data_IF_609998927335
#
_entry.id   IF_609998927335
#
_cell.length_a   1.000
_cell.length_b   1.000
_cell.length_c   1.000
_cell.angle_alpha   90.00
_cell.angle_beta   90.00
_cell.angle_gamma   90.00
#
_symmetry.space_group_name_H-M   'P 1'
#
loop_
_entity.id
_entity.type
_entity.pdbx_description
1 polymer ?
#
# COMPACT_ATOMS: atom_id res chain seq x y z
N UNK A 1 -27.53 -4.89 2.96
CA UNK A 1 -27.29 -5.58 1.80
C UNK A 1 -26.34 -5.18 0.96
N UNK A 2 -24.84 -5.30 2.18
CA UNK A 2 -24.40 -4.61 2.04
C UNK A 2 -22.64 -4.33 1.85
N UNK A 3 -22.69 -6.00 1.81
CA UNK A 3 -21.39 -6.48 1.83
C UNK A 3 -20.09 -6.48 0.17
N UNK A 4 -21.05 -6.32 -0.54
CA UNK A 4 -20.83 -5.78 -1.90
C UNK A 4 -20.18 -4.93 -2.07
N UNK A 5 -21.63 -3.58 -1.65
CA UNK A 5 -21.32 -2.41 -1.97
C UNK A 5 -19.19 -1.93 -0.85
N UNK A 6 -19.34 -2.49 0.32
CA UNK A 6 -18.13 -2.12 1.20
C UNK A 6 -17.01 -2.77 -0.05
N UNK A 7 -17.53 -3.85 -0.08
CA UNK A 7 -16.25 -4.51 -0.96
C UNK A 7 -15.63 -4.11 -2.25
N UNK A 8 -16.53 -3.60 -3.27
CA UNK A 8 -16.07 -2.90 -4.22
C UNK A 8 -15.41 -1.70 -3.99
N UNK A 9 -16.16 -0.82 -2.90
CA UNK A 9 -15.65 0.54 -2.60
C UNK A 9 -14.13 0.49 -2.31
N UNK A 10 -13.90 -1.28 -1.36
CA UNK A 10 -12.62 -1.09 -1.28
C UNK A 10 -11.70 -1.59 -2.21
N UNK A 11 -11.97 -1.98 -3.05
CA UNK A 11 -11.61 -2.28 -4.58
C UNK A 11 -11.06 -1.22 -5.10
N UNK A 12 -12.49 -0.23 -5.37
CA UNK A 12 -11.85 0.94 -5.87
C UNK A 12 -11.16 1.85 -5.42
N UNK A 13 -10.80 2.15 -4.24
CA UNK A 13 -10.07 2.24 -3.02
C UNK A 13 -8.50 1.84 -3.63
N UNK A 14 -8.17 0.89 -4.10
CA UNK A 14 -7.21 0.91 -4.21
C UNK A 14 -6.66 0.85 -6.13
N UNK A 15 -8.03 0.75 -6.64
CA UNK A 15 -7.67 0.95 -8.17
C UNK A 15 -8.24 2.29 -8.78
N UNK A 16 -8.44 3.08 -7.96
CA UNK A 16 -8.57 4.51 -7.90
C UNK A 16 -7.47 5.56 -8.29
N UNK A 17 -7.61 6.84 -8.91
CA UNK A 17 -6.47 7.66 -8.85
C UNK A 17 -6.44 8.11 -7.74
N UNK A 18 -7.18 8.44 -6.57
CA UNK A 18 -6.90 8.44 -4.88
C UNK A 18 -6.47 7.64 -4.61
N UNK A 19 -6.24 6.16 -4.82
CA UNK A 19 -5.81 5.03 -4.17
C UNK A 19 -3.85 5.00 -4.76
N UNK A 20 -3.78 5.80 -5.82
CA UNK A 20 -2.49 5.66 -6.29
C UNK A 20 -1.32 5.48 -5.07
N UNK A 21 -1.15 6.10 -4.29
CA UNK A 21 -0.27 5.96 -3.32
C UNK A 21 -0.37 4.55 -3.04
N UNK A 22 -0.85 3.73 -2.41
CA UNK A 22 -0.99 2.29 -2.26
C UNK A 22 -0.34 1.67 -3.42
N UNK A 23 -0.83 2.13 -4.55
CA UNK A 23 -0.15 1.12 -5.76
C UNK A 23 1.06 1.79 -6.09
N UNK A 24 1.56 3.22 -5.50
CA UNK A 24 3.36 3.28 -5.96
C UNK A 24 3.80 2.78 -4.05
N UNK A 25 3.01 2.20 -3.41
CA UNK A 25 3.90 1.76 -2.12
C UNK A 25 4.10 0.23 -2.21
N UNK A 26 3.22 -0.27 -2.82
CA UNK A 26 3.18 -1.65 -3.43
C UNK A 26 4.13 -2.28 -3.74
N UNK A 27 4.41 -0.88 -5.31
CA UNK A 27 5.50 -1.47 -6.14
C UNK A 27 6.80 -0.83 -5.42
N UNK A 28 7.15 -0.28 -5.19
CA UNK A 28 8.01 0.79 -3.89
C UNK A 28 8.30 -1.06 -3.39
N UNK A 29 7.56 -1.72 -2.14
CA UNK A 29 7.77 -2.80 -1.42
C UNK A 29 8.09 -4.05 -2.29
N UNK A 30 7.42 -4.08 -3.23
CA UNK A 30 7.81 -5.38 -3.64
C UNK A 30 8.90 -5.67 -4.46
N UNK A 31 9.91 -4.18 -5.15
CA UNK A 31 10.63 -3.81 -5.99
C UNK A 31 12.16 -5.26 -6.16
N UNK A 32 12.30 -4.88 -4.26
CA UNK A 32 13.19 -6.01 -3.82
C UNK A 32 13.26 -7.62 -4.31
N UNK A 33 11.86 -7.92 -4.29
CA UNK A 33 11.07 -9.72 -4.49
C UNK A 33 10.93 -10.09 -5.99
N UNK A 34 11.38 -11.31 -6.13
CA UNK A 34 11.12 -11.61 -7.68
C UNK A 34 9.95 -12.78 -7.41
N UNK A 35 9.47 -13.00 -8.68
CA UNK A 35 8.49 -14.30 -8.54
C UNK A 35 8.31 -14.79 -7.57
N UNK A 36 9.31 -15.60 -8.06
CA UNK A 36 9.86 -16.48 -7.02
C UNK A 36 9.62 -16.51 -4.72
N UNK A 37 9.69 -14.97 -4.81
CA UNK A 37 9.43 -14.64 -3.41
C UNK A 37 7.56 -14.70 -3.27
N UNK A 38 6.89 -15.17 -4.24
CA UNK A 38 5.00 -14.88 -4.07
C UNK A 38 4.63 -14.67 -2.78
N UNK A 39 5.40 -16.26 -2.15
CA UNK A 39 5.14 -16.02 -0.42
C UNK A 39 5.01 -15.10 0.62
N UNK A 40 6.22 -14.41 0.04
CA UNK A 40 6.79 -13.19 0.75
C UNK A 40 5.84 -11.97 0.47
N UNK A 41 5.62 -12.25 -0.58
CA UNK A 41 4.84 -10.63 -1.44
C UNK A 41 3.60 -11.09 -1.00
N UNK A 42 2.74 -11.92 -0.35
CA UNK A 42 1.60 -12.22 -0.47
C UNK A 42 1.20 -11.73 1.99
N UNK A 43 2.69 -12.27 2.13
CA UNK A 43 2.40 -11.72 3.69
C UNK A 43 2.81 -10.39 3.52
N UNK A 44 3.70 -9.52 2.63
CA UNK A 44 3.73 -7.99 2.66
C UNK A 44 2.01 -7.39 1.94
N UNK A 45 1.75 -7.47 1.27
CA UNK A 45 0.18 -7.33 1.30
C UNK A 45 -0.77 -7.78 2.19
N UNK A 46 -0.73 -8.40 2.83
CA UNK A 46 -1.87 -8.91 3.99
C UNK A 46 -1.23 -8.19 5.30
N UNK A 47 -0.28 -7.72 5.28
CA UNK A 47 0.66 -7.06 6.51
C UNK A 47 0.22 -5.78 6.47
N UNK A 48 0.53 -5.13 5.23
CA UNK A 48 -0.31 -3.74 5.14
C UNK A 48 -2.22 -4.17 5.24
N UNK A 49 -2.50 -4.54 4.88
CA UNK A 49 -4.13 -4.57 4.68
C UNK A 49 -4.53 -4.65 6.41
N UNK A 50 -3.93 -5.23 7.32
CA UNK A 50 -3.93 -5.73 8.86
C UNK A 50 -3.92 -4.46 9.60
N UNK A 51 -2.65 -3.83 9.31
CA UNK A 51 -2.17 -2.14 9.55
C UNK A 51 -2.94 -0.96 9.34
N UNK A 52 -3.77 -1.25 8.25
CA UNK A 52 -4.42 -0.27 7.07
C UNK A 52 -5.91 -0.96 8.13
N UNK A 53 -6.57 -2.05 8.27
CA UNK A 53 -7.90 -2.66 8.73
C UNK A 53 -7.77 -1.74 10.21
N UNK A 54 -6.55 -2.17 11.02
CA UNK A 54 -6.65 -1.72 12.52
C UNK A 54 -6.58 -0.13 12.62
N UNK A 55 -5.70 0.73 11.54
CA UNK A 55 -6.85 1.83 12.13
C UNK A 55 -7.34 2.69 11.61
N UNK A 56 -7.88 2.21 10.38
CA UNK A 56 -9.36 2.40 10.18
C UNK A 56 -10.16 2.39 11.03
N UNK A 57 -10.20 1.05 11.60
CA UNK A 57 -10.85 1.01 12.72
C UNK A 57 -11.04 1.67 13.38
N UNK A 58 -9.82 2.08 14.43
CA UNK A 58 -9.93 3.15 15.56
C UNK A 58 -9.98 4.07 15.05
N UNK A 59 -9.40 5.19 14.10
CA UNK A 59 -10.06 6.14 13.61
C UNK A 59 -11.16 6.34 13.44
N UNK A 60 -11.85 5.62 12.68
CA UNK A 60 -13.46 5.58 12.21
C UNK A 60 -14.33 5.40 13.81
N UNK A 61 -14.11 4.68 14.43
CA UNK A 61 -14.64 4.62 16.02
C UNK A 61 -14.21 6.00 17.16
N UNK A 62 -13.03 7.30 16.08
CA UNK A 62 -13.10 8.32 17.30
C UNK A 62 -11.81 7.80 18.50
N UNK A 63 -11.58 6.87 18.54
CA UNK A 63 -10.34 6.29 19.61
C UNK A 63 -9.76 6.94 19.92
N UNK A 64 -8.61 6.74 18.55
CA UNK A 64 -7.24 7.99 18.39
C UNK A 64 -7.46 8.90 17.52
N UNK A 65 -7.41 10.27 18.50
CA UNK A 65 -7.00 11.40 17.63
C UNK A 65 -5.98 11.46 16.64
N UNK A 66 -6.33 11.72 15.19
CA UNK A 66 -4.91 12.39 14.93
C UNK A 66 -5.10 13.32 13.48
N UNK A 67 -3.81 14.13 13.24
CA UNK A 67 -4.11 14.97 12.47
C UNK A 67 -3.80 14.58 10.61
N UNK A 68 -5.35 14.91 9.66
CA UNK A 68 -5.21 14.49 8.83
C UNK A 68 -4.30 14.91 7.98
N UNK A 69 -3.59 16.23 7.96
CA UNK A 69 -2.57 16.97 7.39
C UNK A 69 -1.18 16.47 7.50
N UNK A 70 -0.77 15.96 8.66
CA UNK A 70 0.32 15.24 9.49
C UNK A 70 0.09 13.43 8.46
N UNK A 71 -1.14 13.26 8.85
CA UNK A 71 -1.43 11.25 8.01
C UNK A 71 -1.01 11.73 6.53
N UNK A 72 -1.40 12.38 5.84
CA UNK A 72 -1.20 12.83 4.13
C UNK A 72 0.29 13.08 4.10
N UNK A 73 1.00 13.87 5.05
CA UNK A 73 2.86 14.12 5.24
C UNK A 73 3.21 13.35 5.22
N UNK A 74 2.63 12.14 5.45
CA UNK A 74 3.66 11.09 6.20
C UNK A 74 3.54 9.71 5.16
N UNK A 75 2.53 9.93 4.18
CA UNK A 75 2.45 9.36 3.38
C UNK A 75 3.13 9.10 2.29
N UNK A 76 3.07 10.38 1.61
CA UNK A 76 4.37 9.97 0.46
C UNK A 76 5.74 10.45 0.98
N UNK A 77 6.06 10.83 2.29
CA UNK A 77 7.52 10.25 2.62
C UNK A 77 7.58 9.04 3.41
N UNK A 78 6.95 8.16 3.50
CA UNK A 78 7.21 6.76 3.62
C UNK A 78 7.54 6.38 2.71
N UNK A 79 6.92 6.40 0.97
CA UNK A 79 6.87 6.18 0.44
C UNK A 79 8.31 5.98 0.08
N UNK A 80 9.20 7.63 -0.44
CA UNK A 80 10.21 7.91 -0.59
C UNK A 80 11.19 7.08 0.30
N UNK A 81 11.25 7.28 1.40
CA UNK A 81 12.20 6.40 2.05
C UNK A 81 12.46 5.04 1.91
N UNK A 82 11.07 4.33 1.70
CA UNK A 82 11.02 3.02 0.85
C UNK A 82 11.72 2.97 -0.34
N UNK A 83 11.41 3.76 -1.40
CA UNK A 83 12.18 3.51 -3.07
C UNK A 83 13.95 3.89 -2.56
N UNK A 84 14.08 5.04 -1.74
CA UNK A 84 15.41 4.82 -1.10
C UNK A 84 16.75 3.80 -0.52
N UNK A 85 15.50 3.26 0.13
CA UNK A 85 16.44 2.48 1.13
C UNK A 85 16.34 1.27 -0.10
N UNK A 86 15.60 0.76 -1.10
CA UNK A 86 15.67 -0.19 -2.19
C UNK A 86 16.83 0.09 -2.80
N UNK A 87 16.86 1.26 -3.32
CA UNK A 87 18.19 2.02 -3.91
C UNK A 87 19.49 1.77 -3.02
N UNK A 88 19.76 1.49 -2.57
CA UNK A 88 21.26 2.03 -1.32
C UNK A 88 21.27 0.48 -1.42
N UNK A 89 20.01 -0.35 -1.03
CA UNK A 89 20.28 -1.48 -0.92
C UNK A 89 20.89 -2.48 -1.25
N UNK A 90 21.96 -3.41 -0.83
CA UNK A 90 22.61 -4.50 -2.01
C UNK A 90 22.07 -5.57 -1.86
N UNK A 91 21.85 -6.46 -2.64
CA UNK A 91 21.13 -7.60 -2.95
C UNK A 91 21.12 -9.24 -2.06
N UNK A 92 22.44 -9.07 -1.14
CA UNK A 92 22.76 -10.33 -0.18
C UNK A 92 22.24 -10.18 1.01
N UNK A 93 21.69 -9.01 1.52
CA UNK A 93 20.92 -9.11 3.03
C UNK A 93 19.87 -9.95 3.56
N UNK A 94 20.30 -10.99 4.29
CA UNK A 94 19.20 -11.64 4.92
C UNK A 94 18.29 -11.38 5.28
N UNK A 95 18.79 -10.53 6.47
CA UNK A 95 17.74 -10.21 7.98
C UNK A 95 16.72 -8.98 6.83
N UNK A 96 16.51 -9.05 5.94
CA UNK A 96 15.71 -8.28 5.38
C UNK A 96 14.26 -8.14 4.95
N UNK A 97 13.61 -9.39 5.47
CA UNK A 97 12.60 -9.79 5.06
C UNK A 97 11.34 -9.21 6.07
N UNK A 98 11.77 -9.37 7.38
CA UNK A 98 11.06 -8.84 8.87
C UNK A 98 11.40 -7.16 8.76
N UNK A 99 12.19 -6.83 7.67
CA UNK A 99 11.71 -5.67 8.15
C UNK A 99 11.31 -4.80 6.89
N UNK A 100 10.96 -5.48 6.13
CA UNK A 100 9.92 -5.44 4.97
C UNK A 100 8.65 -5.59 5.57
N UNK A 101 8.13 -6.63 6.25
CA UNK A 101 6.96 -6.81 7.03
C UNK A 101 6.22 -5.37 7.77
N UNK A 102 7.46 -5.59 8.52
CA UNK A 102 7.13 -3.99 9.72
C UNK A 102 6.97 -2.74 8.58
N UNK A 103 7.87 -2.74 7.65
CA UNK A 103 7.63 -0.96 6.87
C UNK A 103 5.81 -1.38 6.61
N UNK A 104 5.28 -2.43 6.02
CA UNK A 104 4.40 -2.79 5.43
C UNK A 104 3.02 -2.31 6.59
N UNK A 105 3.85 -3.15 7.45
CA UNK A 105 2.38 -3.00 8.80
C UNK A 105 2.56 -1.61 9.31
N UNK A 106 3.42 -0.82 9.50
CA UNK A 106 4.02 0.63 9.91
C UNK A 106 2.77 1.73 8.81
N UNK A 107 3.38 1.56 7.53
CA UNK A 107 2.53 2.02 6.26
C UNK A 107 0.95 1.67 6.38
N UNK A 108 0.68 0.36 6.57
CA UNK A 108 -1.09 0.14 6.64
C UNK A 108 -1.35 0.71 8.21
N UNK A 109 -0.89 0.59 8.66
CA UNK A 109 -1.55 1.62 10.30
C UNK A 109 -1.23 3.25 9.87
N UNK A 110 -0.34 4.05 9.31
CA UNK A 110 -0.23 5.21 8.42
C UNK A 110 -1.69 5.70 7.47
N UNK A 111 -1.68 4.53 6.47
CA UNK A 111 -2.52 4.68 5.43
C UNK A 111 -4.37 4.57 6.08
N UNK A 112 -4.46 3.53 7.02
CA UNK A 112 -5.75 3.14 7.30
C UNK A 112 -6.53 4.84 7.87
N UNK A 113 -5.66 5.84 8.84
CA UNK A 113 -5.99 6.70 9.34
C UNK A 113 -6.19 8.01 8.78
N UNK A 114 -5.39 7.62 7.05
CA UNK A 114 -5.88 8.58 5.98
C UNK A 114 -6.74 8.76 5.50
N UNK A 115 -7.43 7.62 5.07
CA UNK A 115 -9.56 7.05 4.43
C UNK A 115 -10.10 7.42 5.70
N UNK A 116 -9.58 7.31 6.80
CA UNK A 116 -10.92 7.07 8.05
C UNK A 116 -12.22 7.88 8.26
N UNK A 117 -11.89 9.28 7.94
CA UNK A 117 -12.38 10.34 7.94
C UNK A 117 -13.65 9.97 6.98
N UNK A 118 -13.42 9.66 5.44
CA UNK A 118 -14.24 9.62 3.98
C UNK A 118 -15.17 8.24 4.24
N UNK A 119 -14.27 7.16 5.13
CA UNK A 119 -14.86 5.85 5.86
C UNK A 119 -15.83 6.08 6.48
N UNK A 120 -15.81 6.86 7.77
CA UNK A 120 -17.23 7.25 8.56
C UNK A 120 -18.09 7.83 8.20
N UNK A 121 -17.78 8.61 6.94
CA UNK A 121 -18.94 9.52 6.59
C UNK A 121 -19.59 8.47 5.73
N UNK A 122 -19.22 7.48 5.40
CA UNK A 122 -20.17 6.63 4.35
C UNK A 122 -20.79 5.19 5.38
N UNK A 123 -20.23 4.98 6.30
CA UNK A 123 -21.20 4.72 7.37
C UNK A 123 -22.28 5.11 8.29
N UNK A 124 -22.35 6.34 7.72
CA UNK A 124 -23.87 7.40 7.88
C UNK A 124 -24.30 6.87 9.12
N UNK A 125 -25.84 6.35 9.13
CA UNK A 125 -26.68 5.41 9.67
C UNK A 125 -26.22 4.14 10.22
N UNK A 126 -25.23 3.25 9.76
CA UNK A 126 -25.05 1.95 10.22
C UNK A 126 -24.83 1.68 11.67
N UNK A 127 -25.35 0.52 11.78
CA UNK A 127 -25.90 0.18 13.11
C UNK A 127 -24.30 -0.31 13.34
N UNK A 128 -23.72 -0.77 12.68
CA UNK A 128 -22.02 -1.80 13.08
C UNK A 128 -21.14 -1.51 12.45
N UNK A 129 -20.21 -1.00 12.35
CA UNK A 129 -18.87 -0.76 11.73
C UNK A 129 -18.07 -1.93 11.26
N UNK A 130 -18.44 -3.29 11.84
CA UNK A 130 -17.43 -4.71 11.55
C UNK A 130 -17.31 -5.14 10.44
N UNK A 131 -18.96 -5.32 9.71
CA UNK A 131 -19.28 -5.78 8.66
C UNK A 131 -18.88 -4.42 7.30
N UNK A 132 -19.31 -3.82 7.50
CA UNK A 132 -19.01 -2.97 6.43
C UNK A 132 -17.62 -2.83 6.14
N UNK A 133 -16.33 -2.76 7.55
CA UNK A 133 -15.11 -2.36 7.55
C UNK A 133 -14.42 -4.13 7.59
N UNK A 134 -14.91 -5.00 7.71
CA UNK A 134 -14.64 -6.28 7.23
C UNK A 134 -14.93 -6.39 5.62
N UNK A 135 -15.86 -5.95 5.10
CA UNK A 135 -16.12 -6.08 3.13
C UNK A 135 -15.06 -5.39 3.18
N UNK A 136 -15.11 -4.28 3.00
CA UNK A 136 -14.06 -3.20 2.44
C UNK A 136 -12.71 -3.27 2.89
N UNK A 137 -11.90 -4.09 3.68
CA UNK A 137 -10.56 -4.16 3.83
C UNK A 137 -10.37 -5.81 2.80
N UNK A 138 -11.30 -6.69 2.47
CA UNK A 138 -11.22 -8.07 1.45
C UNK A 138 -11.35 -7.11 0.49
N UNK A 139 -11.89 -6.23 -0.10
CA UNK A 139 -12.32 -5.42 -1.52
C UNK A 139 -10.18 -4.76 -1.49
N UNK A 140 -9.82 -4.39 -0.31
CA UNK A 140 -9.09 -3.99 -0.32
C UNK A 140 -7.92 -4.59 -0.85
N UNK A 141 -7.90 -6.06 0.13
CA UNK A 141 -6.57 -6.97 -0.26
C UNK A 141 -6.81 -8.01 -1.41
N UNK A 142 -7.76 -8.21 -1.98
CA UNK A 142 -8.18 -8.39 -3.48
C UNK A 142 -7.67 -6.94 -4.40
N UNK A 143 -7.89 -6.33 -4.62
CA UNK A 143 -7.42 -4.94 -5.49
C UNK A 143 -5.76 -4.94 -5.20
N UNK A 144 -5.21 -5.06 -4.44
CA UNK A 144 -3.89 -5.21 -4.09
C UNK A 144 -2.99 -6.18 -4.78
N UNK A 145 -3.97 -7.68 -4.24
CA UNK A 145 -3.59 -8.82 -5.18
C UNK A 145 -3.90 -8.63 -6.57
N UNK A 146 -4.39 -8.03 -7.18
CA UNK A 146 -4.67 -7.94 -8.53
C UNK A 146 -3.39 -7.15 -8.99
N UNK A 147 -3.42 -6.27 -8.27
CA UNK A 147 -1.79 -5.20 -8.89
C UNK A 147 -0.91 -5.78 -8.29
N UNK A 148 -0.60 -6.91 -7.50
CA UNK A 148 0.72 -7.44 -7.72
C UNK A 148 1.04 -7.89 -8.45
N UNK A 149 -0.35 -9.00 -8.82
CA UNK A 149 -0.57 -10.12 -9.92
C UNK A 149 0.10 -9.57 -11.25
N UNK A 150 -0.83 -8.14 -11.83
CA UNK A 150 -0.20 -7.07 -13.02
C UNK A 150 1.48 -7.42 -13.02
N UNK A 151 1.77 -7.22 -11.78
CA UNK A 151 3.37 -6.16 -11.51
C UNK A 151 4.35 -7.69 -11.58
N UNK A 152 3.86 -8.46 -11.16
CA UNK A 152 4.63 -9.89 -11.24
C UNK A 152 4.39 -10.87 -12.60
N UNK A 153 3.57 -9.84 -13.29
CA UNK A 153 3.40 -10.57 -15.06
C UNK A 153 4.13 -10.10 -15.58
N UNK A 154 4.20 -8.55 -15.46
CA UNK A 154 5.27 -7.33 -15.87
C UNK A 154 6.62 -7.78 -15.63
N UNK A 155 7.21 -8.42 -14.65
CA UNK A 155 8.19 -8.55 -14.13
C UNK A 155 9.12 -10.06 -15.17
N UNK A 156 8.15 -10.93 -15.13
CA UNK A 156 8.03 -12.27 -15.98
C UNK A 156 8.39 -11.70 -17.42
N UNK A 157 7.26 -11.05 -17.73
CA UNK A 157 8.02 -10.57 -19.45
C UNK A 157 9.83 -9.94 -19.41
N UNK A 158 9.70 -8.74 -18.85
CA UNK A 158 10.64 -8.53 -18.59
C UNK A 158 12.33 -9.07 -18.41
N UNK A 159 12.16 -9.91 -17.48
CA UNK A 159 13.30 -10.46 -17.01
C UNK A 159 13.30 -12.13 -17.81
N UNK A 160 12.16 -12.77 -17.89
CA UNK A 160 12.46 -13.90 -18.64
C UNK A 160 12.45 -13.77 -19.90
N UNK A 161 11.30 -13.29 -20.83
CA UNK A 161 11.11 -12.55 -21.95
C UNK A 161 12.10 -11.64 -22.77
N UNK A 162 12.23 -10.65 -22.37
CA UNK A 162 13.00 -9.68 -22.73
C UNK A 162 14.04 -9.96 -22.15
N UNK A 163 14.65 -10.93 -21.12
CA UNK A 163 16.24 -10.75 -20.53
C UNK A 163 17.02 -9.71 -20.13
N UNK A 164 15.93 -8.65 -19.52
CA UNK A 164 16.62 -7.88 -18.84
C UNK A 164 16.89 -8.23 -17.60
N UNK A 165 17.88 -7.25 -17.00
CA UNK A 165 18.37 -7.95 -15.51
C UNK A 165 17.40 -7.32 -14.24
N UNK A 166 17.44 -7.98 -13.01
CA UNK A 166 16.75 -7.72 -12.02
C UNK A 166 16.63 -6.75 -11.45
N UNK A 167 18.44 -6.06 -11.49
CA UNK A 167 18.81 -4.85 -10.92
C UNK A 167 18.00 -3.17 -12.00
N UNK A 168 17.73 -3.84 -12.99
CA UNK A 168 16.91 -2.90 -13.48
C UNK A 168 15.46 -2.71 -13.64
N UNK A 169 14.84 -3.76 -12.90
CA UNK A 169 13.46 -3.62 -12.33
C UNK A 169 13.20 -3.12 -11.21
N UNK A 170 14.24 -3.73 -9.88
CA UNK A 170 14.51 -3.06 -8.70
C UNK A 170 14.23 -1.45 -8.76
N UNK A 171 15.54 -1.17 -9.34
CA UNK A 171 15.85 0.23 -9.41
C UNK A 171 14.97 0.99 -9.86
N UNK A 172 14.58 0.48 -11.56
CA UNK A 172 13.21 1.40 -12.06
C UNK A 172 12.05 1.67 -11.41
N UNK A 173 11.55 0.98 -10.54
CA UNK A 173 10.26 0.88 -9.41
C UNK A 173 10.52 1.72 -8.51
N UNK A 174 11.95 1.36 -7.89
CA UNK A 174 12.43 2.22 -6.78
C UNK A 174 12.59 3.58 -7.00
N UNK A 175 13.34 3.92 -8.27
CA UNK A 175 13.64 5.23 -8.88
C UNK A 175 11.81 6.04 -8.95
N UNK A 176 11.34 5.51 -9.50
CA UNK A 176 9.70 5.82 -9.69
C UNK A 176 9.02 6.43 -8.20
N UNK A 177 8.92 4.96 -7.85
CA UNK A 177 9.11 5.46 -6.19
C UNK A 177 9.25 6.64 -5.32
N UNK A 178 10.24 6.69 -5.57
CA UNK A 178 11.35 7.95 -4.96
C UNK A 178 10.71 9.42 -5.72
N UNK A 179 10.52 9.70 -6.97
CA UNK A 179 10.53 10.60 -7.81
C UNK A 179 8.65 11.08 -7.76
N UNK A 180 8.01 10.25 -7.70
CA UNK A 180 6.37 10.50 -8.20
C UNK A 180 6.20 10.88 -6.16
N UNK A 181 6.53 10.11 -5.28
CA UNK A 181 6.32 10.29 -3.78
C UNK A 181 7.46 11.67 -3.72
N UNK A 182 8.18 12.23 -4.24
CA UNK A 182 8.31 13.41 -3.79
C UNK A 182 7.48 14.69 -4.18
N UNK A 183 7.26 13.96 -5.96
CA UNK A 183 6.01 15.17 -6.07
C UNK A 183 4.66 15.21 -5.30
N UNK A 184 4.61 14.36 -4.74
CA UNK A 184 3.21 13.93 -4.09
C UNK A 184 3.65 14.94 -2.88
N UNK A 185 4.61 14.63 -1.74
CA UNK A 185 4.85 15.33 -1.14
C UNK A 185 5.06 17.36 -1.33
N UNK A 186 5.72 17.45 -2.23
CA UNK A 186 5.36 18.69 -2.61
C UNK A 186 3.73 19.36 -3.10
N UNK A 187 3.08 18.45 -3.90
CA UNK A 187 1.31 19.30 -4.12
C UNK A 187 0.79 19.31 -2.09
N UNK A 188 1.23 18.01 -1.29
CA UNK A 188 0.36 18.36 -0.28
C UNK A 188 0.81 19.85 0.79
N UNK A 189 2.33 20.22 0.49
CA UNK A 189 2.61 21.02 1.06
C UNK A 189 1.91 22.12 0.47
N UNK A 190 2.06 22.76 -0.66
CA UNK A 190 1.47 23.72 -1.60
C UNK A 190 -0.29 24.40 -1.45
N UNK A 191 -0.93 23.08 -1.31
CA UNK A 191 -2.33 22.74 -0.75
C UNK A 191 -2.64 23.97 0.37
#
# INVERSE_FOLDING_TARGET
MDFGIYFTLGLEHITDINGFDHMLFIAALMAPFAIKDYKQILILVTAFTVGHSLTLALASLKIIPFNPTVIELLIPVTIFITGIYNLIRKESATNSKTISYLIALIFGLIHGMGFSNFFQSLLGKESSIVKPLFAFNLGVEAGQILFVFILLSIQFLLLRILKFKFSWWKNALSTLAVVVSAFLFTQQIIS
#
